data_IF_128082482249
#
_entry.id   IF_128082482249
#
_cell.length_a   1.000
_cell.length_b   1.000
_cell.length_c   1.000
_cell.angle_alpha   90.00
_cell.angle_beta   90.00
_cell.angle_gamma   90.00
#
_symmetry.space_group_name_H-M   'P 1'
#
loop_
_entity.id
_entity.type
_entity.pdbx_description
1 polymer ?
#
# COMPACT_ATOMS: atom_id res chain seq x y z
N UNK A 1 -10.07 -16.10 -0.29
CA UNK A 1 -8.54 -16.32 -0.58
C UNK A 1 -8.60 -16.91 -1.59
N UNK A 2 -8.09 -16.81 -2.87
CA UNK A 2 -7.47 -16.80 -4.49
C UNK A 2 -6.28 -17.13 -4.62
N UNK A 3 -5.67 -17.90 -4.92
CA UNK A 3 -4.36 -17.82 -5.93
C UNK A 3 -3.85 -18.01 -7.22
N UNK A 4 -3.52 -16.83 -7.79
CA UNK A 4 -3.37 -16.62 -9.20
C UNK A 4 -2.04 -15.59 -9.64
N UNK A 5 -1.70 -15.49 -10.73
CA UNK A 5 -0.36 -14.76 -11.69
C UNK A 5 -0.76 -13.57 -11.65
N UNK A 6 -0.24 -12.37 -11.46
CA UNK A 6 -0.60 -10.82 -11.77
C UNK A 6 0.97 -10.25 -12.33
N UNK A 7 0.85 -9.56 -13.80
CA UNK A 7 1.47 -9.12 -14.22
C UNK A 7 2.58 -7.44 -13.51
N UNK A 8 3.54 -7.69 -13.09
CA UNK A 8 4.15 -6.35 -12.80
C UNK A 8 3.63 -5.42 -14.08
N UNK A 9 3.46 -4.20 -13.95
CA UNK A 9 3.07 -3.12 -14.96
C UNK A 9 3.78 -1.81 -14.73
N UNK A 10 4.61 -1.88 -13.58
CA UNK A 10 4.99 -0.70 -12.73
C UNK A 10 5.96 -1.28 -11.94
N UNK A 11 6.99 -0.87 -11.57
CA UNK A 11 7.66 -1.19 -10.14
C UNK A 11 9.25 0.01 -10.18
N UNK A 12 8.44 1.24 -9.31
CA UNK A 12 9.48 2.31 -9.13
C UNK A 12 10.00 2.52 -7.47
N UNK A 13 11.25 2.67 -7.32
CA UNK A 13 11.73 3.70 -6.33
C UNK A 13 10.68 4.93 -5.85
N UNK A 14 10.43 4.94 -5.05
CA UNK A 14 9.31 6.42 -4.71
C UNK A 14 10.23 6.94 -3.42
N UNK A 15 10.68 6.46 -2.48
CA UNK A 15 11.28 6.98 -1.50
C UNK A 15 12.94 6.05 -1.07
N UNK A 16 13.59 6.36 -0.25
CA UNK A 16 15.60 5.70 -0.15
C UNK A 16 14.50 4.07 0.15
N UNK A 17 14.73 3.11 -0.07
CA UNK A 17 14.27 1.30 0.03
C UNK A 17 12.94 1.61 -0.16
N UNK A 18 12.18 2.34 -0.19
CA UNK A 18 10.95 2.26 -0.46
C UNK A 18 10.29 2.19 -1.87
N UNK A 19 9.28 1.13 -2.59
CA UNK A 19 8.86 0.83 -3.96
C UNK A 19 7.34 0.86 -3.90
N UNK A 20 6.90 1.22 -4.96
CA UNK A 20 5.99 1.38 -5.73
C UNK A 20 5.50 0.57 -6.60
N UNK A 21 4.72 -0.94 -6.26
CA UNK A 21 4.53 -2.13 -7.50
C UNK A 21 3.47 -1.60 -8.01
N UNK A 22 2.47 -1.99 -9.55
CA UNK A 22 1.35 -2.11 -9.85
C UNK A 22 1.45 -3.20 -10.29
N UNK A 23 0.34 -4.19 -9.93
CA UNK A 23 -0.09 -5.47 -10.90
C UNK A 23 -1.36 -5.71 -11.24
N UNK A 24 -1.20 -5.93 -12.30
CA UNK A 24 -2.56 -6.37 -12.91
C UNK A 24 -2.84 -7.66 -13.29
N UNK A 25 -3.99 -7.74 -13.20
CA UNK A 25 -4.70 -9.05 -13.00
C UNK A 25 -6.01 -9.22 -12.11
N UNK A 26 -7.05 -10.26 -11.85
CA UNK A 26 -8.31 -9.92 -11.08
C UNK A 26 -8.45 -9.44 -9.70
N UNK A 27 -8.71 -8.55 -9.20
CA UNK A 27 -8.71 -7.78 -8.83
C UNK A 27 -10.22 -7.86 -7.43
N UNK A 28 -11.30 -8.61 -8.39
CA UNK A 28 -12.96 -9.31 -7.95
C UNK A 28 -12.76 -9.69 -6.35
N UNK A 29 -11.74 -10.33 -5.87
CA UNK A 29 -11.86 -10.55 -4.44
C UNK A 29 -11.46 -9.84 -3.50
N UNK A 30 -11.30 -8.65 -3.89
CA UNK A 30 -10.42 -7.42 -3.00
C UNK A 30 -11.55 -6.56 -2.69
N UNK A 31 -12.08 -7.17 -1.23
CA UNK A 31 -13.69 -6.32 -0.81
C UNK A 31 -13.49 -5.44 0.02
N UNK A 32 -12.40 -5.08 0.47
CA UNK A 32 -12.14 -3.72 1.73
C UNK A 32 -10.66 -3.24 1.61
N UNK A 33 -10.83 -2.10 2.11
CA UNK A 33 -9.00 -1.87 2.41
C UNK A 33 -9.07 -2.50 3.79
N UNK A 34 -6.93 -2.22 3.63
CA UNK A 34 -7.10 -3.19 4.75
C UNK A 34 -6.43 -4.38 4.49
N UNK A 35 -7.22 -5.12 3.35
CA UNK A 35 -6.60 -6.48 3.36
C UNK A 35 -5.36 -6.35 2.18
N UNK A 36 -4.73 -7.82 2.56
CA UNK A 36 -3.01 -8.00 2.10
C UNK A 36 -3.62 -8.47 0.92
N UNK A 37 -2.27 -8.97 0.23
CA UNK A 37 -1.52 -9.80 -0.73
C UNK A 37 -0.29 -10.68 -0.11
N UNK A 38 0.04 -11.79 -0.55
CA UNK A 38 1.11 -12.92 -0.24
C UNK A 38 1.47 -13.04 -1.23
N UNK A 39 2.80 -12.40 -1.63
CA UNK A 39 3.58 -12.99 -3.24
C UNK A 39 4.42 -13.71 -2.76
N UNK A 40 4.32 -14.56 -3.76
CA UNK A 40 5.67 -15.39 -3.85
C UNK A 40 7.53 -15.05 -4.81
N UNK A 41 8.31 -14.87 -3.70
CA UNK A 41 9.35 -14.32 -4.95
C UNK A 41 10.08 -16.03 -5.39
N UNK A 42 10.52 -15.52 -6.50
CA UNK A 42 11.41 -16.50 -6.63
C UNK A 42 12.80 -16.58 -6.02
N UNK A 43 12.78 -18.13 -5.56
CA UNK A 43 14.15 -18.49 -4.87
C UNK A 43 13.96 -18.08 -3.30
N UNK A 44 12.98 -17.85 -3.29
CA UNK A 44 12.34 -17.49 -1.39
C UNK A 44 11.43 -18.33 -1.17
N UNK A 45 11.97 -19.46 -0.20
CA UNK A 45 10.85 -20.33 0.48
C UNK A 45 10.11 -19.71 1.38
N UNK A 46 9.68 -18.62 1.92
CA UNK A 46 8.16 -17.82 2.43
C UNK A 46 7.89 -17.09 1.53
N UNK A 47 6.54 -16.61 1.46
CA UNK A 47 5.84 -15.84 0.49
C UNK A 47 6.05 -14.16 1.48
N UNK A 48 6.14 -13.13 0.93
CA UNK A 48 5.80 -11.86 1.30
C UNK A 48 4.69 -11.31 1.67
N UNK A 49 3.89 -11.04 2.58
CA UNK A 49 2.89 -10.50 2.81
C UNK A 49 2.80 -8.68 2.64
N UNK A 50 2.46 -8.11 1.86
CA UNK A 50 1.84 -6.75 2.03
C UNK A 50 1.06 -6.57 1.68
N UNK A 51 0.46 -4.76 2.58
CA UNK A 51 -1.33 -4.13 2.42
C UNK A 51 -1.01 -4.12 1.01
N UNK A 52 -2.45 -3.72 0.73
CA UNK A 52 -2.90 -3.16 -0.52
C UNK A 52 -2.99 -1.68 -0.15
N UNK A 53 -2.10 -1.08 -1.24
CA UNK A 53 -2.65 0.46 -1.01
C UNK A 53 -3.82 1.16 -1.67
N UNK A 54 -3.82 0.34 -2.84
CA UNK A 54 -4.85 0.84 -3.53
C UNK A 54 -5.59 -0.16 -4.90
N UNK A 55 -6.40 -0.87 -5.32
CA UNK A 55 -7.28 -1.04 -6.44
C UNK A 55 -8.12 -0.51 -7.36
N UNK A 56 -8.05 -0.82 -8.75
CA UNK A 56 -9.33 -1.04 -9.50
C UNK A 56 -9.84 -2.28 -9.82
N UNK A 57 -10.61 -2.14 -11.07
CA UNK A 57 -11.30 -3.65 -11.30
C UNK A 57 -10.01 -4.61 -12.37
N UNK A 58 -8.94 -3.73 -12.46
CA UNK A 58 -8.02 -4.50 -13.48
C UNK A 58 -6.69 -4.53 -12.80
N UNK A 59 -5.90 -3.23 -11.97
CA UNK A 59 -4.76 -4.17 -11.06
C UNK A 59 -5.27 -3.54 -9.18
N UNK A 60 -3.69 -3.90 -8.94
CA UNK A 60 -4.10 -3.54 -7.37
C UNK A 60 -2.20 -2.82 -7.38
N UNK A 61 -2.53 -1.79 -6.49
CA UNK A 61 -1.12 -0.90 -6.30
C UNK A 61 -1.09 -1.24 -4.49
N UNK A 62 0.67 -1.91 -4.64
CA UNK A 62 1.42 -2.16 -3.44
C UNK A 62 2.41 -1.72 -3.03
N UNK A 63 2.45 -0.96 -2.19
CA UNK A 63 3.83 -0.08 -1.40
C UNK A 63 4.74 -0.30 -0.58
N UNK A 64 6.28 -1.20 -0.24
CA UNK A 64 6.49 -2.04 0.02
C UNK A 64 8.25 -1.03 0.14
N UNK A 65 8.84 -1.50 1.96
CA UNK A 65 10.38 -1.14 2.09
C UNK A 65 11.04 -2.50 1.92
N UNK A 66 11.94 -1.95 0.93
CA UNK A 66 13.27 -2.93 0.81
C UNK A 66 14.16 -3.25 2.27
N UNK A 67 13.93 -4.00 2.70
CA UNK A 67 14.52 -3.92 4.67
C UNK A 67 15.35 -5.26 4.53
N UNK A 68 14.68 -6.20 4.27
CA UNK A 68 15.05 -7.63 3.93
C UNK A 68 15.55 -8.43 2.76
N UNK A 69 16.00 -9.56 2.65
CA UNK A 69 16.71 -10.10 1.09
C UNK A 69 15.67 -10.00 0.15
N UNK A 70 14.71 -10.45 0.93
CA UNK A 70 13.29 -10.73 0.16
C UNK A 70 12.95 -9.84 -0.38
N UNK A 71 12.56 -9.05 0.06
CA UNK A 71 12.27 -7.59 -0.08
C UNK A 71 12.85 -6.47 -0.48
N UNK A 72 14.09 -6.39 -0.86
CA UNK A 72 15.34 -6.50 -1.81
C UNK A 72 15.04 -6.84 -3.42
N UNK A 73 14.58 -8.71 -3.19
CA UNK A 73 14.50 -9.06 -4.56
C UNK A 73 13.09 -7.95 -5.05
N UNK A 74 12.42 -8.17 -4.61
CA UNK A 74 10.99 -7.41 -5.25
C UNK A 74 11.40 -5.70 -5.89
N UNK A 75 12.58 -5.23 -5.72
CA UNK A 75 12.96 -3.82 -6.17
C UNK A 75 13.83 -4.29 -7.32
N UNK A 76 14.17 -5.45 -7.69
CA UNK A 76 14.19 -5.82 -9.01
C UNK A 76 13.94 -6.83 -9.81
N UNK A 77 12.63 -6.68 -9.48
CA UNK A 77 11.72 -7.08 -10.64
C UNK A 77 11.02 -6.31 -11.27
N UNK A 78 10.93 -6.98 -12.93
CA UNK A 78 10.62 -5.77 -14.35
C UNK A 78 9.64 -5.71 -14.51
N UNK A 79 8.91 -4.66 -15.55
CA UNK A 79 7.80 -4.86 -15.68
C UNK A 79 7.80 -6.05 -16.70
N UNK A 80 6.59 -6.80 -17.16
CA UNK A 80 6.57 -7.44 -17.63
C UNK A 80 6.14 -8.93 -17.18
N UNK A 81 7.19 -9.06 -15.84
CA UNK A 81 7.03 -9.80 -15.23
C UNK A 81 5.84 -10.87 -14.47
N UNK A 82 5.63 -11.77 -14.01
CA UNK A 82 4.43 -12.15 -13.56
C UNK A 82 4.95 -12.99 -12.06
N UNK A 83 4.16 -12.77 -11.18
CA UNK A 83 4.31 -12.85 -9.62
C UNK A 83 2.95 -14.00 -9.05
N UNK A 84 3.16 -14.76 -8.32
CA UNK A 84 2.28 -15.65 -7.82
C UNK A 84 1.62 -15.03 -6.55
N UNK A 85 0.60 -14.65 -6.77
CA UNK A 85 -0.12 -13.39 -5.90
C UNK A 85 -0.89 -14.94 -4.81
N UNK A 86 -1.11 -14.49 -3.35
CA UNK A 86 -2.16 -15.34 -2.96
C UNK A 86 -3.04 -13.29 -2.41
N UNK A 87 -4.25 -13.84 -3.02
CA UNK A 87 -4.94 -12.43 -2.70
C UNK A 87 -6.57 -12.38 -1.68
N UNK A 88 -6.67 -11.62 -1.53
CA UNK A 88 -8.03 -11.88 -0.48
C UNK A 88 -7.41 -11.80 0.39
N UNK A 89 -6.73 -11.47 1.60
CA UNK A 89 -6.38 -12.05 2.90
C UNK A 89 -6.52 -10.88 3.29
N UNK A 90 -7.19 -11.03 4.95
CA UNK A 90 -7.62 -10.70 5.91
C UNK A 90 -8.71 -9.60 5.71
N UNK A 91 -9.02 -9.38 6.87
CA UNK A 91 -11.31 -8.93 6.85
C UNK A 91 -11.13 -7.64 6.32
N UNK A 92 -9.90 -6.59 6.48
CA UNK A 92 -10.12 -5.36 5.80
C UNK A 92 -10.27 -4.59 7.38
N UNK A 93 -10.61 -3.17 6.77
CA UNK A 93 -11.14 -1.93 7.95
C UNK A 93 -12.77 -1.98 7.33
N UNK A 94 -13.45 -2.07 9.00
CA UNK A 94 -15.18 -1.99 9.02
C UNK A 94 -15.35 -0.51 8.97
N UNK A 95 -15.30 0.42 7.69
CA UNK A 95 -16.03 1.87 7.99
C UNK A 95 -17.56 2.10 8.61
N UNK A 96 -18.11 1.28 8.62
CA UNK A 96 -19.56 1.32 9.41
C UNK A 96 -19.33 1.92 10.95
N UNK A 97 -18.20 1.14 11.45
CA UNK A 97 -17.96 1.61 12.93
C UNK A 97 -17.06 3.43 13.15
N UNK A 98 -16.82 4.02 12.14
CA UNK A 98 -16.17 4.97 11.71
C UNK A 98 -17.71 6.01 11.91
N UNK A 99 -17.24 7.25 12.92
CA UNK A 99 -18.17 8.10 12.85
C UNK A 99 -17.82 9.18 11.39
N UNK A 100 -18.38 10.78 11.49
CA UNK A 100 -18.16 11.53 10.22
C UNK A 100 -17.24 11.87 9.79
N UNK A 101 -16.63 11.77 11.02
CA UNK A 101 -14.88 12.47 11.00
C UNK A 101 -13.68 11.73 11.74
N UNK A 102 -13.58 11.11 11.22
CA UNK A 102 -12.55 9.97 11.17
C UNK A 102 -11.18 10.67 11.27
N UNK A 103 -10.36 10.24 12.07
CA UNK A 103 -9.22 10.35 12.00
C UNK A 103 -7.76 9.29 11.68
N UNK A 104 -7.36 9.07 10.95
CA UNK A 104 -6.18 7.96 10.23
C UNK A 104 -4.89 8.24 10.79
N UNK A 105 -4.04 7.65 11.24
CA UNK A 105 -2.81 7.98 11.73
C UNK A 105 -2.13 7.02 10.90
N UNK A 106 -0.76 7.45 10.33
CA UNK A 106 0.38 6.07 9.59
C UNK A 106 1.90 6.50 9.97
N UNK A 107 2.33 5.70 9.78
CA UNK A 107 3.56 5.90 9.88
C UNK A 107 4.81 4.86 8.57
N UNK A 108 5.66 5.77 8.16
CA UNK A 108 6.29 4.91 7.44
C UNK A 108 5.49 3.48 6.51
N UNK A 109 5.52 2.61 6.17
CA UNK A 109 5.23 1.83 5.54
C UNK A 109 3.55 0.87 6.35
N UNK A 110 3.34 1.57 7.23
CA UNK A 110 2.09 1.51 7.77
C UNK A 110 1.26 2.75 6.77
N UNK A 111 1.81 3.86 6.15
CA UNK A 111 0.77 4.83 5.12
C UNK A 111 -0.36 4.27 4.23
N UNK A 112 0.60 3.28 3.23
CA UNK A 112 0.26 2.67 1.89
C UNK A 112 -1.71 2.39 2.38
N UNK A 113 -1.59 1.45 3.77
CA UNK A 113 -3.05 0.81 3.36
C UNK A 113 -4.00 1.46 3.88
N UNK A 114 -4.07 2.61 4.96
CA UNK A 114 -4.68 3.99 4.50
C UNK A 114 -5.20 4.64 3.90
N UNK A 115 -4.36 4.64 2.30
CA UNK A 115 -4.67 5.56 1.29
C UNK A 115 -6.25 4.93 0.92
N UNK A 116 -6.02 3.45 0.74
CA UNK A 116 -6.81 2.90 0.08
C UNK A 116 -8.28 2.98 1.24
N UNK A 117 -8.07 2.96 2.62
CA UNK A 117 -9.55 3.47 3.64
C UNK A 117 -9.25 4.91 3.56
N UNK A 118 -8.97 5.84 3.79
CA UNK A 118 -9.25 7.43 3.20
C UNK A 118 -10.12 7.53 2.19
N UNK A 119 -9.60 6.49 0.75
CA UNK A 119 -10.52 6.96 -0.39
C UNK A 119 -12.32 6.22 -0.10
N UNK A 120 -11.94 5.11 0.25
CA UNK A 120 -13.23 4.59 1.18
C UNK A 120 -14.04 5.45 1.71
N UNK A 121 -13.41 6.12 2.68
CA UNK A 121 -13.92 6.96 3.53
C UNK A 121 -14.84 8.34 3.01
N UNK A 122 -14.20 8.67 2.09
CA UNK A 122 -14.29 9.68 1.37
C UNK A 122 -15.62 9.28 0.44
N UNK A 123 -15.38 8.50 -0.12
CA UNK A 123 -16.64 7.99 -1.37
C UNK A 123 -17.99 7.82 0.19
N UNK A 124 -17.75 7.63 1.30
CA UNK A 124 -19.10 7.54 1.62
C UNK A 124 -19.62 8.92 2.56
N UNK A 125 -18.53 9.86 2.03
CA UNK A 125 -18.85 11.04 2.24
C UNK A 125 -18.39 12.04 3.92
N UNK A 126 -17.87 11.44 4.63
CA UNK A 126 -16.97 11.34 5.78
C UNK A 126 -15.64 12.55 5.37
N UNK A 127 -15.67 13.45 6.71
CA UNK A 127 -14.71 14.30 6.49
C UNK A 127 -13.37 14.01 7.24
N UNK A 128 -12.26 13.03 6.52
CA UNK A 128 -11.50 12.36 6.80
C UNK A 128 -10.04 13.17 7.18
N UNK A 129 -9.58 13.30 8.40
CA UNK A 129 -8.27 13.27 8.96
C UNK A 129 -7.54 12.92 9.01
N UNK A 130 -6.15 13.37 8.31
CA UNK A 130 -4.82 12.14 8.21
C UNK A 130 -3.92 12.69 8.62
N UNK A 131 -2.81 12.07 9.51
CA UNK A 131 -1.79 11.58 10.41
C UNK A 131 -0.64 11.66 9.89
N UNK A 132 0.22 11.85 8.89
CA UNK A 132 1.37 10.89 8.30
C UNK A 132 2.97 10.73 9.17
N UNK A 133 3.30 10.17 9.32
CA UNK A 133 4.73 10.00 10.12
C UNK A 133 5.76 9.31 9.16
N UNK A 134 6.52 9.89 9.22
CA UNK A 134 8.50 9.40 8.13
C UNK A 134 8.94 9.83 9.18
N UNK A 135 10.31 9.24 9.33
CA UNK A 135 11.67 9.69 9.98
C UNK A 135 12.46 10.51 9.37
N UNK A 136 12.35 10.42 8.59
CA UNK A 136 13.15 12.23 7.62
C UNK A 136 12.34 12.56 6.33
N UNK A 137 12.68 13.61 6.07
CA UNK A 137 12.14 14.12 5.61
C UNK A 137 12.18 13.51 3.99
N UNK A 138 13.35 12.60 3.60
CA UNK A 138 13.36 12.16 2.16
C UNK A 138 12.85 11.12 2.32
N UNK A 139 12.04 10.24 3.03
CA UNK A 139 11.08 9.11 3.23
C UNK A 139 9.88 9.20 2.71
N UNK A 140 9.04 11.03 2.86
CA UNK A 140 7.98 10.92 2.53
C UNK A 140 8.13 10.53 1.34
N UNK A 141 6.44 10.06 1.11
CA UNK A 141 5.81 9.23 0.06
C UNK A 141 4.04 9.43 -0.26
N UNK A 142 3.70 10.05 -1.11
CA UNK A 142 2.39 9.68 -1.21
C UNK A 142 1.51 11.32 -0.64
N UNK A 143 2.56 12.26 -1.12
CA UNK A 143 2.63 14.14 -0.82
C UNK A 143 1.56 14.17 -1.71
N UNK A 144 2.35 14.16 -3.07
CA UNK A 144 0.89 14.62 -4.45
C UNK A 144 -0.22 13.94 -4.56
N UNK A 145 -0.02 12.76 -4.19
CA UNK A 145 -1.79 11.53 -4.56
C UNK A 145 -2.93 12.29 -3.63
N UNK A 146 -2.94 13.36 -4.07
CA UNK A 146 -4.45 14.07 -3.81
C UNK A 146 -5.49 13.69 -3.27
N UNK A 147 -4.51 13.11 -1.63
CA UNK A 147 -6.09 13.24 -0.24
C UNK A 147 -6.55 14.72 -0.63
N UNK A 148 -7.48 15.07 -1.27
CA UNK A 148 -9.03 15.89 -0.96
C UNK A 148 -9.20 16.13 0.67
N UNK A 149 -7.84 15.55 1.51
CA UNK A 149 -8.63 15.93 3.45
C UNK A 149 -7.04 16.73 3.91
N UNK A 150 -7.83 16.74 4.46
CA UNK A 150 -6.63 17.87 5.69
C UNK A 150 -5.80 16.87 6.16
N UNK A 151 -4.23 16.65 5.31
CA UNK A 151 -3.48 15.86 5.94
C UNK A 151 -2.28 16.64 6.36
N UNK A 152 -1.68 15.89 7.64
CA UNK A 152 -0.52 16.80 8.15
C UNK A 152 0.29 15.39 8.64
N UNK A 153 1.58 16.17 7.84
CA UNK A 153 2.95 15.29 7.61
C UNK A 153 4.21 15.66 8.72
N UNK A 154 4.20 14.66 9.47
CA UNK A 154 5.25 14.88 10.66
C UNK A 154 6.78 13.75 10.04
N UNK A 155 7.61 15.06 10.44
CA UNK A 155 9.56 14.29 10.14
C UNK A 155 10.13 15.09 11.19
N UNK A 156 10.88 14.02 11.02
CA UNK A 156 12.27 14.05 12.29
C UNK A 156 12.74 15.22 11.65
N UNK A 157 12.87 16.38 11.64
CA UNK A 157 14.18 17.40 10.80
C UNK A 157 15.37 16.64 11.32
N UNK A 158 16.15 16.62 10.60
CA UNK A 158 17.94 16.32 10.75
C UNK A 158 18.08 17.11 11.52
N UNK A 159 18.85 17.01 12.99
CA UNK A 159 19.70 17.75 13.58
C UNK A 159 20.95 17.45 12.87
N UNK A 160 21.59 18.43 12.04
CA UNK A 160 22.60 18.56 11.61
C UNK A 160 23.33 18.54 13.22
#
# INVERSE_FOLDING_TARGET
MKQDFYEVTENEQIAPSVFKMTLAGDTSPITAPGQFVNIKIPEFYLRRPISICDWNDKSLTIIYKAVGDGTRAFGRIKKGEKLDLLISLGNGYDTSLSGDKPLLIGGGVGVPPLFGLCKKLIAENKTVNVILGFNTKSEIFLEDESYKVICTIVSKQNSL
#
